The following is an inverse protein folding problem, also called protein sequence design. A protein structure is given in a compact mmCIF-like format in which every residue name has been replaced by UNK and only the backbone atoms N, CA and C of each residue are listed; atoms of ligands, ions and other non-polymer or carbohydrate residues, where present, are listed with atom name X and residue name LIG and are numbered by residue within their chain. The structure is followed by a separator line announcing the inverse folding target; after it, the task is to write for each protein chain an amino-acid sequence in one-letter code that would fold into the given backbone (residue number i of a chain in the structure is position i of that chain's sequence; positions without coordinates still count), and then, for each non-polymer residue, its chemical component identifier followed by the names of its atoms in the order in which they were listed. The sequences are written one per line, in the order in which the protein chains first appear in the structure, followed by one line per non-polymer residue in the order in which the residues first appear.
data_IF_419687479498
#
_entry.id   IF_419687479498
#
_cell.length_a   1.000
_cell.length_b   1.000
_cell.length_c   1.000
_cell.angle_alpha   90.00
_cell.angle_beta   90.00
_cell.angle_gamma   90.00
#
_symmetry.space_group_name_H-M   'P 1'
#
loop_
_entity.id
_entity.type
_entity.pdbx_description
1 polymer ?
#
# COMPACT_ATOMS: atom_id res chain seq x y z
N UNK A 1 36.40 -25.54 45.21
CA UNK A 1 35.39 -24.99 45.85
C UNK A 1 35.59 -23.67 45.02
N UNK A 2 34.22 -23.29 43.93
CA UNK A 2 33.62 -22.37 43.35
C UNK A 2 32.70 -21.63 44.58
N UNK A 3 32.64 -20.17 45.09
CA UNK A 3 32.32 -19.44 46.12
C UNK A 3 31.13 -19.40 45.53
N UNK A 4 29.57 -19.89 46.38
CA UNK A 4 28.67 -19.75 46.08
C UNK A 4 28.00 -18.12 45.54
N UNK A 5 28.81 -16.98 46.07
CA UNK A 5 28.95 -16.14 45.27
C UNK A 5 29.35 -15.60 44.18
N UNK A 6 30.48 -16.72 43.27
CA UNK A 6 30.73 -16.38 42.15
C UNK A 6 29.49 -16.92 40.95
N UNK A 7 29.02 -17.98 41.59
CA UNK A 7 28.07 -18.61 40.96
C UNK A 7 27.45 -17.89 40.75
N UNK A 8 26.64 -17.39 41.46
CA UNK A 8 25.57 -16.33 41.68
C UNK A 8 25.92 -15.02 40.49
N UNK A 9 26.89 -14.59 41.13
CA UNK A 9 27.68 -13.56 40.05
C UNK A 9 27.64 -13.55 38.52
N UNK A 10 28.19 -15.25 38.12
CA UNK A 10 27.80 -15.28 36.92
C UNK A 10 26.01 -15.68 36.23
N UNK A 11 25.47 -16.08 36.82
CA UNK A 11 24.49 -16.46 36.55
C UNK A 11 23.31 -15.53 36.38
N UNK A 12 23.80 -13.87 36.95
CA UNK A 12 23.34 -13.07 36.72
C UNK A 12 23.59 -12.18 35.75
N UNK A 13 25.41 -12.52 34.99
CA UNK A 13 25.56 -12.16 34.07
C UNK A 13 24.79 -12.70 32.66
N UNK A 14 24.99 -13.70 32.70
CA UNK A 14 23.74 -14.62 31.94
C UNK A 14 23.04 -14.18 31.69
N UNK A 15 21.99 -14.30 32.97
CA UNK A 15 20.80 -13.35 32.63
C UNK A 15 20.63 -11.67 31.99
N UNK A 16 21.99 -11.07 31.91
CA UNK A 16 21.82 -9.65 31.63
C UNK A 16 22.37 -9.48 30.17
N UNK A 17 22.63 -11.09 29.42
CA UNK A 17 22.92 -11.22 27.93
C UNK A 17 21.83 -11.72 27.40
N UNK A 18 20.82 -12.15 28.19
CA UNK A 18 18.94 -12.81 27.92
C UNK A 18 18.34 -11.15 27.44
N UNK A 19 18.76 -10.04 27.61
CA UNK A 19 18.06 -8.96 27.25
C UNK A 19 17.67 -9.29 25.56
N UNK A 20 17.49 -9.88 25.04
CA UNK A 20 17.24 -9.95 23.18
C UNK A 20 16.80 -8.49 22.83
N UNK A 21 17.93 -7.52 22.16
CA UNK A 21 17.48 -6.72 21.17
C UNK A 21 16.32 -6.98 20.56
N UNK A 22 14.84 -5.96 20.62
CA UNK A 22 14.28 -6.75 19.96
C UNK A 22 14.45 -5.77 18.57
N UNK A 23 14.39 -6.91 17.76
CA UNK A 23 14.66 -6.53 16.32
C UNK A 23 13.72 -5.83 15.75
N UNK A 24 13.39 -4.61 15.46
CA UNK A 24 11.89 -3.45 14.83
C UNK A 24 13.07 -3.76 13.08
N UNK A 25 11.72 -4.71 12.71
CA UNK A 25 11.74 -4.87 11.30
C UNK A 25 10.80 -3.67 10.71
N UNK A 26 11.49 -2.48 9.69
CA UNK A 26 11.09 -1.53 9.49
C UNK A 26 11.52 -1.27 7.87
N UNK A 27 10.03 -0.84 7.05
CA UNK A 27 9.72 -0.66 5.90
C UNK A 27 9.85 1.02 5.61
N UNK A 28 10.45 1.66 4.77
CA UNK A 28 9.64 2.94 4.65
C UNK A 28 8.82 2.76 3.52
N UNK A 29 8.02 3.84 3.71
CA UNK A 29 6.58 4.01 2.38
C UNK A 29 7.05 4.27 1.21
N UNK A 30 6.11 4.04 0.33
CA UNK A 30 6.02 4.78 -1.23
C UNK A 30 6.71 5.96 -1.01
N UNK A 31 6.95 7.28 -1.67
CA UNK A 31 6.99 8.42 -1.91
C UNK A 31 6.54 9.26 -2.50
N UNK A 32 6.30 10.73 -2.83
CA UNK A 32 5.87 11.43 -3.76
C UNK A 32 4.85 11.27 -4.37
N UNK A 33 3.48 10.89 -3.23
CA UNK A 33 1.95 10.92 -3.86
C UNK A 33 1.32 12.13 -4.49
N UNK A 34 1.36 12.10 -5.41
CA UNK A 34 0.10 13.50 -5.84
C UNK A 34 -1.16 13.79 -4.85
N UNK A 35 -1.83 12.79 -3.88
CA UNK A 35 -2.47 13.05 -3.19
C UNK A 35 -3.89 13.54 -4.06
N UNK A 36 -4.07 12.89 -5.23
CA UNK A 36 -5.63 13.85 -6.12
C UNK A 36 -6.58 13.69 -5.25
N UNK A 37 -7.35 14.64 -5.62
CA UNK A 37 -8.69 14.64 -5.34
C UNK A 37 -9.79 15.42 -6.42
N UNK A 38 -10.00 14.10 -6.74
CA UNK A 38 -11.15 14.18 -8.23
C UNK A 38 -10.97 15.19 -9.00
N UNK A 39 -9.81 15.46 -10.00
CA UNK A 39 -9.68 16.85 -10.59
C UNK A 39 -10.21 16.74 -11.85
N UNK A 40 -11.03 17.80 -12.24
CA UNK A 40 -11.80 18.01 -13.13
C UNK A 40 -11.18 17.88 -14.67
N UNK A 41 -10.18 17.96 -14.64
CA UNK A 41 -9.24 17.60 -16.52
C UNK A 41 -9.08 15.94 -16.03
N UNK A 42 -9.42 15.46 -17.18
CA UNK A 42 -9.25 14.05 -17.61
C UNK A 42 -8.10 13.84 -17.47
N UNK A 43 -7.10 14.86 -18.20
CA UNK A 43 -5.63 14.48 -18.57
C UNK A 43 -4.99 14.14 -17.05
N UNK A 44 -5.71 14.62 -16.03
CA UNK A 44 -5.00 14.81 -14.74
C UNK A 44 -6.00 13.72 -13.50
N UNK A 45 -6.70 12.96 -14.01
CA UNK A 45 -7.24 11.79 -13.06
C UNK A 45 -6.56 10.66 -13.41
N UNK A 46 -5.30 10.61 -13.12
CA UNK A 46 -5.00 9.33 -12.42
C UNK A 46 -3.69 9.16 -11.64
N UNK A 47 -3.71 8.10 -10.81
CA UNK A 47 -2.89 8.10 -9.38
C UNK A 47 -1.34 8.45 -9.85
N UNK A 48 -0.25 8.65 -8.98
CA UNK A 48 1.25 8.65 -8.98
C UNK A 48 1.77 8.71 -7.99
N UNK A 49 2.90 8.04 -7.72
CA UNK A 49 3.93 8.09 -6.61
C UNK A 49 5.22 7.10 -6.92
N UNK A 50 6.02 7.56 -6.00
CA UNK A 50 7.44 6.87 -6.26
C UNK A 50 7.66 6.00 -5.54
N UNK A 51 7.90 4.30 -5.85
CA UNK A 51 8.51 3.77 -5.05
C UNK A 51 9.55 3.71 -4.01
N UNK A 52 9.99 3.40 -3.26
CA UNK A 52 11.10 3.44 -1.92
C UNK A 52 11.98 2.23 -1.94
N UNK A 53 12.33 2.11 -3.13
CA UNK A 53 13.48 0.94 -3.22
C UNK A 53 14.91 0.82 -2.86
N UNK A 54 14.97 1.62 -3.13
CA UNK A 54 16.61 1.99 -2.68
C UNK A 54 16.88 2.28 -1.29
N UNK A 55 16.14 2.91 -0.38
CA UNK A 55 15.89 2.50 0.65
C UNK A 55 15.58 1.39 1.24
N UNK A 56 14.23 0.97 0.97
CA UNK A 56 14.15 -0.62 1.30
C UNK A 56 15.18 -1.42 1.47
N UNK A 57 16.25 -1.47 0.11
CA UNK A 57 16.83 -2.55 0.09
C UNK A 57 18.39 -2.47 0.74
N UNK A 58 18.70 -1.43 0.65
CA UNK A 58 19.43 -0.92 2.01
C UNK A 58 19.38 -1.55 3.46
N UNK A 59 17.93 -1.49 3.58
CA UNK A 59 17.62 -1.90 4.76
C UNK A 59 17.27 -3.03 5.08
N UNK A 60 17.39 -3.54 3.93
CA UNK A 60 17.22 -5.53 3.76
C UNK A 60 18.51 -5.76 4.02
N UNK A 61 19.59 -5.67 3.54
CA UNK A 61 20.77 -5.75 3.95
C UNK A 61 21.64 -5.76 5.07
N UNK A 62 20.63 -5.33 6.31
CA UNK A 62 20.80 -4.88 7.59
C UNK A 62 19.94 -5.72 8.51
N UNK A 63 18.82 -5.69 8.66
CA UNK A 63 17.82 -6.12 9.12
C UNK A 63 17.11 -7.92 8.93
N UNK A 64 17.82 -8.62 7.90
CA UNK A 64 16.79 -10.28 7.56
C UNK A 64 15.57 -9.33 7.06
N UNK A 65 15.23 -8.50 6.56
CA UNK A 65 14.21 -8.15 5.87
C UNK A 65 14.43 -8.41 4.32
N UNK A 66 13.42 -8.83 3.59
CA UNK A 66 13.88 -9.33 1.85
C UNK A 66 12.63 -8.04 1.76
N UNK A 67 13.16 -6.82 0.85
CA UNK A 67 11.89 -5.80 0.73
C UNK A 67 11.91 -6.38 -1.11
N UNK A 68 10.26 -6.83 -1.20
CA UNK A 68 9.61 -7.44 -2.20
C UNK A 68 9.20 -6.41 -3.28
N UNK A 69 8.70 -5.02 -2.75
CA UNK A 69 8.11 -4.30 -3.71
C UNK A 69 6.97 -3.59 -3.18
N UNK A 70 5.75 -3.12 -3.68
CA UNK A 70 4.97 -1.97 -3.51
C UNK A 70 3.94 -2.66 -4.04
N UNK A 71 2.94 -2.97 -2.58
CA UNK A 71 1.29 -2.69 -3.14
C UNK A 71 0.15 -1.51 -3.28
N UNK A 72 -0.89 -1.77 -3.80
CA UNK A 72 -1.78 -0.34 -4.09
C UNK A 72 -2.77 -1.39 -3.68
N UNK A 73 -3.71 -0.01 -2.09
CA UNK A 73 -4.91 -1.13 -1.90
C UNK A 73 -5.97 0.28 -2.25
N UNK A 74 -7.19 -0.18 -2.40
CA UNK A 74 -8.38 0.59 -3.17
C UNK A 74 -9.87 -0.05 -2.12
N UNK A 75 -10.63 0.74 -2.59
CA UNK A 75 -12.05 1.03 -1.39
C UNK A 75 -12.75 2.23 -2.85
N UNK A 76 -13.84 0.87 -3.13
CA UNK A 76 -14.88 2.27 -4.07
C UNK A 76 -15.80 2.43 -2.75
N UNK A 77 -16.11 3.96 -3.06
CA UNK A 77 -17.78 4.16 -2.30
C UNK A 77 -18.63 4.99 -3.19
N UNK A 78 -19.93 5.10 -2.95
CA UNK A 78 -21.10 5.63 -3.98
C UNK A 78 -21.36 7.27 -2.79
N UNK A 79 -20.41 7.49 -1.86
CA UNK A 79 -20.96 8.47 -1.19
C UNK A 79 -19.61 8.96 -0.95
N UNK A 80 -19.04 10.41 -1.57
CA UNK A 80 -18.26 11.11 -1.40
C UNK A 80 -17.99 11.85 0.35
N UNK A 81 -19.32 11.90 0.55
CA UNK A 81 -18.86 12.62 2.57
C UNK A 81 -17.95 11.26 2.88
N UNK A 82 -19.18 10.26 3.04
CA UNK A 82 -18.34 8.83 3.64
C UNK A 82 -16.91 8.57 3.66
N UNK A 83 -16.72 8.61 2.47
CA UNK A 83 -14.83 8.51 1.22
C UNK A 83 -13.78 9.35 2.24
N UNK A 84 -14.47 10.72 2.11
CA UNK A 84 -13.23 11.46 2.72
C UNK A 84 -13.37 11.75 4.46
N UNK A 85 -14.29 11.09 5.18
CA UNK A 85 -14.33 11.11 6.80
C UNK A 85 -13.30 9.60 7.03
N UNK A 86 -13.58 8.81 5.72
CA UNK A 86 -12.91 7.81 6.36
C UNK A 86 -11.08 7.81 5.62
N UNK A 87 -11.13 8.72 4.97
CA UNK A 87 -9.77 9.29 4.42
C UNK A 87 -9.30 9.74 5.51
N UNK A 88 -9.66 11.10 6.40
CA UNK A 88 -9.63 11.42 7.52
C UNK A 88 -8.70 10.83 8.53
N UNK A 89 -9.96 9.56 9.12
CA UNK A 89 -9.79 8.72 10.09
C UNK A 89 -8.17 7.50 9.09
N UNK A 90 -7.95 7.12 8.66
CA UNK A 90 -6.76 6.37 7.91
C UNK A 90 -5.48 7.33 7.88
N UNK A 91 -5.72 8.57 7.39
CA UNK A 91 -4.36 9.62 7.36
C UNK A 91 -4.07 9.57 8.52
N UNK A 92 -4.83 9.94 9.77
CA UNK A 92 -4.48 10.16 11.04
C UNK A 92 -3.68 9.87 11.78
N UNK A 93 -4.24 7.97 11.30
CA UNK A 93 -3.94 6.78 11.81
C UNK A 93 -2.72 6.23 11.37
N UNK A 94 -2.56 6.71 9.97
CA UNK A 94 -0.97 6.78 9.51
C UNK A 94 0.48 6.89 10.77
N UNK A 95 0.11 8.38 11.16
CA UNK A 95 0.96 8.90 12.20
C UNK A 95 1.62 8.22 13.58
N UNK A 96 0.70 7.16 13.68
CA UNK A 96 0.90 5.88 14.78
C UNK A 96 1.21 4.81 14.59
N UNK A 97 1.58 4.87 13.47
CA UNK A 97 1.96 3.01 12.34
C UNK A 97 0.90 2.39 12.26
N UNK A 98 -0.14 2.51 12.33
CA UNK A 98 -1.72 1.73 12.63
C UNK A 98 -2.25 2.62 11.04
N UNK A 99 -1.84 2.89 9.96
CA UNK A 99 -2.50 2.96 8.76
C UNK A 99 -2.79 2.00 8.08
N UNK A 100 -1.71 0.57 8.27
CA UNK A 100 -2.15 -0.43 7.28
C UNK A 100 -3.27 -0.90 7.92
N UNK A 101 -3.14 -0.97 9.21
CA UNK A 101 -4.18 -2.14 9.89
C UNK A 101 -5.31 -1.69 9.70
N UNK A 102 -5.73 0.33 9.99
CA UNK A 102 -6.95 0.63 8.92
C UNK A 102 -7.46 0.35 7.84
N UNK A 103 -6.74 -0.10 6.95
CA UNK A 103 -6.39 -0.75 5.58
C UNK A 103 -7.78 -1.42 5.37
N UNK A 104 -6.87 -2.46 6.63
CA UNK A 104 -7.58 -3.88 6.69
C UNK A 104 -9.09 -4.10 7.45
N UNK A 105 -8.61 -2.97 8.59
CA UNK A 105 -10.41 -2.95 9.50
C UNK A 105 -11.14 -2.12 8.51
N UNK A 106 -11.29 -1.23 7.37
CA UNK A 106 -12.36 -0.88 6.56
C UNK A 106 -12.36 -1.31 4.99
N UNK A 107 -11.48 -2.86 5.08
CA UNK A 107 -11.90 -3.79 3.91
C UNK A 107 -11.60 -3.75 2.58
N UNK A 108 -10.08 -2.63 2.80
CA UNK A 108 -9.73 -2.30 1.25
C UNK A 108 -8.96 -3.41 0.77
N UNK A 109 -9.10 -3.62 -0.42
CA UNK A 109 -8.79 -4.74 -1.50
C UNK A 109 -7.69 -4.43 -2.06
N UNK A 110 -6.68 -5.37 -2.53
CA UNK A 110 -5.57 -5.18 -3.26
C UNK A 110 -6.04 -4.81 -4.28
N UNK A 111 -5.09 -4.06 -4.84
CA UNK A 111 -5.64 -3.56 -6.54
C UNK A 111 -4.58 -4.71 -7.34
N UNK A 112 -4.95 -5.37 -8.41
CA UNK A 112 -4.27 -6.33 -9.52
C UNK A 112 -4.20 -5.50 -10.68
N UNK A 113 -3.15 -6.75 -11.38
CA UNK A 113 -3.27 -6.23 -12.58
C UNK A 113 -3.39 -7.10 -13.13
N UNK A 114 -4.17 -7.20 -14.56
CA UNK A 114 -4.26 -8.07 -16.24
C UNK A 114 -2.99 -8.95 -15.85
N UNK A 115 -1.78 -8.80 -15.82
CA UNK A 115 -0.56 -9.55 -15.81
C UNK A 115 -0.09 -9.78 -14.12
N UNK A 116 -0.64 -10.43 -13.63
CA UNK A 116 -0.50 -11.04 -12.10
C UNK A 116 0.90 -10.99 -11.72
N UNK A 117 0.68 -9.75 -10.27
CA UNK A 117 1.69 -9.83 -9.72
C UNK A 117 1.56 -9.72 -8.37
N UNK A 118 2.99 -10.34 -6.97
CA UNK A 118 2.10 -9.83 -5.68
C UNK A 118 3.74 -9.83 -5.54
N UNK A 119 4.20 -8.41 -4.97
CA UNK A 119 3.26 -7.37 -4.63
C UNK A 119 2.95 -6.99 -5.59
N UNK A 120 2.18 -5.87 -6.14
CA UNK A 120 1.49 -5.28 -7.41
C UNK A 120 2.82 -4.40 -8.60
N UNK A 121 3.99 -4.12 -7.75
CA UNK A 121 5.01 -3.54 -8.44
C UNK A 121 6.24 -4.49 -7.84
N UNK A 122 6.54 -4.89 -8.23
CA UNK A 122 8.02 -5.67 -7.71
C UNK A 122 9.15 -4.95 -7.46
N UNK A 123 10.18 -4.88 -6.77
CA UNK A 123 10.93 -4.26 -6.49
C UNK A 123 12.20 -3.71 -8.16
N UNK A 124 12.69 -3.05 -7.75
CA UNK A 124 13.31 -3.01 -8.85
C UNK A 124 14.72 -3.57 -9.37
N UNK A 125 15.05 -4.26 -10.33
CA UNK A 125 16.36 -5.30 -10.02
C UNK A 125 17.78 -4.38 -10.20
N UNK A 126 17.55 -2.71 -10.73
CA UNK A 126 18.91 -1.94 -10.22
C UNK A 126 18.85 -1.03 -9.19
N UNK A 127 17.56 -1.47 -8.11
CA UNK A 127 17.45 -1.08 -6.99
C UNK A 127 16.99 0.38 -6.88
N UNK A 128 16.75 0.81 -7.69
CA UNK A 128 16.34 2.26 -8.19
C UNK A 128 15.02 2.40 -8.02
N UNK A 129 14.74 3.82 -7.43
CA UNK A 129 13.27 3.92 -7.43
C UNK A 129 12.27 3.60 -8.68
N UNK A 130 11.02 3.55 -8.69
CA UNK A 130 10.14 4.03 -9.99
C UNK A 130 9.34 4.51 -9.63
N UNK A 131 8.80 5.04 -10.84
CA UNK A 131 7.48 6.00 -11.39
C UNK A 131 6.24 5.29 -11.53
N UNK A 132 5.52 5.59 -10.75
CA UNK A 132 4.31 4.58 -10.94
C UNK A 132 3.15 5.84 -11.03
N UNK A 133 2.20 5.26 -12.45
CA UNK A 133 1.22 5.76 -12.33
C UNK A 133 -0.27 5.29 -12.79
N UNK A 134 -1.21 4.95 -12.78
CA UNK A 134 -2.19 4.26 -12.35
C UNK A 134 -3.49 4.84 -13.25
N UNK A 135 -3.78 4.77 -14.12
CA UNK A 135 -4.78 5.81 -14.65
C UNK A 135 -5.98 4.04 -14.78
N UNK A 136 -7.63 4.71 -14.21
CA UNK A 136 -8.23 3.34 -14.34
C UNK A 136 -9.16 3.50 -15.58
N UNK A 137 -8.82 4.82 -16.06
CA UNK A 137 -10.38 5.03 -17.47
C UNK A 137 -9.03 5.63 -18.27
N UNK A 138 -9.78 5.44 -19.73
CA UNK A 138 -9.15 5.93 -20.93
C UNK A 138 -9.60 7.66 -20.88
N UNK A 139 -8.26 8.21 -21.16
CA UNK A 139 -8.48 10.20 -20.26
C UNK A 139 -8.09 10.76 -22.17
N UNK A 140 -8.31 9.72 -23.22
CA UNK A 140 -7.83 10.53 -24.20
C UNK A 140 -6.76 10.51 -25.20
N UNK A 141 -5.84 10.99 -24.01
CA UNK A 141 -4.49 11.55 -24.69
C UNK A 141 -3.75 9.84 -23.85
N UNK A 142 -4.29 9.24 -23.00
CA UNK A 142 -3.72 7.91 -22.46
C UNK A 142 -4.70 6.87 -22.22
N UNK A 143 -4.05 5.79 -22.51
CA UNK A 143 -5.36 4.25 -22.25
C UNK A 143 -5.30 4.10 -20.43
N UNK A 144 -6.46 3.74 -20.07
CA UNK A 144 -6.22 3.09 -18.90
C UNK A 144 -4.99 1.86 -18.64
N UNK A 145 -3.74 1.98 -17.61
CA UNK A 145 -3.40 1.37 -17.21
C UNK A 145 -2.18 1.28 -16.49
N UNK A 146 -1.68 0.67 -15.88
CA UNK A 146 -0.34 0.77 -14.80
C UNK A 146 0.92 1.05 -15.45
N UNK A 147 1.82 2.16 -15.18
CA UNK A 147 2.76 2.23 -16.32
C UNK A 147 4.07 3.04 -14.87
N UNK A 148 5.20 1.67 -15.10
CA UNK A 148 6.09 2.22 -14.93
C UNK A 148 7.36 2.44 -15.21
N UNK A 149 8.05 3.81 -14.94
CA UNK A 149 8.79 4.58 -15.84
C UNK A 149 8.25 4.76 -16.95
N UNK A 150 7.04 5.03 -17.39
CA UNK A 150 6.34 5.57 -18.23
C UNK A 150 6.08 4.09 -19.58
N UNK A 151 5.88 3.18 -19.01
CA UNK A 151 6.12 1.33 -20.04
C UNK A 151 4.83 0.86 -19.16
N UNK A 152 3.89 0.53 -20.35
CA UNK A 152 2.75 0.34 -20.04
C UNK A 152 3.20 -1.57 -19.32
N UNK A 153 2.13 -1.17 -18.05
CA UNK A 153 2.68 -2.94 -17.28
C UNK A 153 1.42 -3.98 -17.65
N UNK A 154 0.04 -3.40 -17.50
CA UNK A 154 -1.13 -4.10 -17.58
C UNK A 154 -2.11 -3.19 -17.27
N UNK A 155 -3.43 -3.83 -17.20
CA UNK A 155 -4.53 -3.25 -17.01
C UNK A 155 -4.72 -3.49 -15.37
N UNK A 156 -5.46 -2.05 -14.97
CA UNK A 156 -5.89 -2.34 -12.89
C UNK A 156 -6.89 -3.24 -13.34
N UNK A 157 -7.05 -4.39 -12.40
CA UNK A 157 -7.92 -4.95 -11.97
C UNK A 157 -8.82 -4.94 -10.61
N UNK A 158 -10.16 -4.70 -10.52
CA UNK A 158 -10.55 -4.98 -8.76
C UNK A 158 -10.54 -6.43 -8.49
N UNK A 159 -10.85 -6.60 -7.37
CA UNK A 159 -11.13 -7.65 -6.45
C UNK A 159 -12.16 -8.58 -7.50
N UNK A 160 -11.81 -9.56 -7.89
CA UNK A 160 -12.56 -10.97 -8.70
C UNK A 160 -13.16 -10.12 -10.00
N UNK A 161 -12.92 -9.31 -10.47
CA UNK A 161 -13.45 -8.78 -11.65
C UNK A 161 -12.37 -8.45 -12.68
N UNK A 162 -12.10 -8.18 -13.93
CA UNK A 162 -11.31 -8.25 -14.80
C UNK A 162 -10.85 -6.52 -15.30
N UNK A 163 -11.75 -5.43 -14.69
CA UNK A 163 -11.56 -3.79 -14.81
C UNK A 163 -12.24 -3.27 -14.03
N UNK A 164 -11.74 -1.69 -13.94
CA UNK A 164 -13.03 -0.48 -13.62
C UNK A 164 -13.59 -0.43 -14.09
N UNK A 165 -14.03 -0.87 -15.52
CA UNK A 165 -14.53 0.10 -16.75
C UNK A 165 -16.00 -0.60 -16.49
N UNK A 166 -16.96 0.20 -15.56
CA UNK A 166 -18.24 -0.53 -15.73
C UNK A 166 -18.90 -0.58 -17.08
N UNK A 167 -20.20 -1.69 -17.14
CA UNK A 167 -20.86 -1.17 -18.51
C UNK A 167 -21.59 0.05 -18.12
N UNK A 168 -22.11 0.51 -18.67
CA UNK A 168 -22.86 2.21 -18.92
C UNK A 168 -24.18 1.79 -18.40
N UNK A 169 -24.38 2.50 -16.90
CA UNK A 169 -25.50 1.83 -16.20
C UNK A 169 -25.62 1.34 -15.20
N UNK A 170 -24.59 0.41 -15.06
CA UNK A 170 -24.63 -0.53 -14.04
C UNK A 170 -23.73 -0.09 -12.77
N UNK A 171 -24.64 -0.50 -11.53
CA UNK A 171 -23.80 0.31 -10.06
C UNK A 171 -22.91 -1.15 -10.02
N UNK A 172 -21.94 -0.23 -9.16
CA UNK A 172 -20.96 -1.06 -8.77
C UNK A 172 -20.78 -1.83 -7.78
N UNK A 173 -20.88 -3.21 -7.94
CA UNK A 173 -20.75 -3.71 -6.17
C UNK A 173 -19.94 -4.93 -5.79
N UNK A 174 -19.71 -5.44 -4.73
CA UNK A 174 -18.96 -6.49 -4.46
C UNK A 174 -18.62 -5.86 -3.20
N UNK A 175 -17.73 -6.74 -2.62
CA UNK A 175 -16.76 -6.34 -1.19
C UNK A 175 -15.89 -5.46 -1.48
N UNK A 176 -15.49 -4.67 -2.48
CA UNK A 176 -14.58 -3.83 -2.54
C UNK A 176 -14.98 -2.22 -2.86
N UNK A 177 -16.83 -2.89 -2.24
CA UNK A 177 -17.28 -1.38 -2.50
C UNK A 177 -18.28 -0.91 -1.24
N UNK A 178 -18.04 -0.02 -0.61
CA UNK A 178 -19.21 1.15 0.41
C UNK A 178 -20.50 1.29 -0.06
N UNK A 179 -21.72 0.57 0.26
CA UNK A 179 -22.50 0.78 0.03
C UNK A 179 -23.05 1.60 1.00
N UNK A 180 -23.72 3.33 0.69
CA UNK A 180 -23.82 3.98 1.78
C UNK A 180 -25.57 3.87 1.25
N UNK A 181 -26.33 4.60 1.76
CA UNK A 181 -27.94 4.61 1.62
C UNK A 181 -27.79 6.47 0.90
N UNK A 182 -27.09 6.99 1.29
CA UNK A 182 -27.20 8.88 1.24
C UNK A 182 -26.25 8.85 0.03
N UNK A 183 -25.92 7.29 -1.01
CA UNK A 183 -25.33 7.41 -2.21
C UNK A 183 -26.13 8.24 -3.24
N UNK A 184 -25.25 9.63 -4.44
CA UNK A 184 -25.86 10.28 -4.76
C UNK A 184 -26.00 9.64 -6.35
N UNK A 185 -25.56 8.74 -6.64
CA UNK A 185 -25.04 7.73 -7.88
C UNK A 185 -24.42 7.70 -8.61
N UNK A 186 -23.30 8.56 -8.16
CA UNK A 186 -21.86 8.27 -8.48
C UNK A 186 -21.01 7.38 -7.44
N UNK A 187 -19.71 7.17 -8.35
CA UNK A 187 -18.62 5.85 -7.39
C UNK A 187 -17.08 6.79 -7.55
N UNK A 188 -16.59 6.42 -6.35
CA UNK A 188 -15.41 7.26 -6.38
C UNK A 188 -14.62 5.97 -5.48
N UNK A 189 -12.87 6.24 -6.06
CA UNK A 189 -12.11 5.29 -5.44
C UNK A 189 -10.90 6.12 -5.02
N UNK A 190 -10.90 5.15 -3.67
CA UNK A 190 -9.69 5.69 -2.55
C UNK A 190 -8.31 4.85 -2.48
N UNK A 191 -7.25 5.19 -3.04
CA UNK A 191 -5.82 4.50 -2.75
C UNK A 191 -4.93 4.93 -2.30
N UNK A 192 -4.46 3.80 -1.54
CA UNK A 192 -3.30 4.14 -0.57
C UNK A 192 -1.93 3.02 -1.74
N UNK A 193 -0.78 3.42 -0.98
CA UNK A 193 0.49 2.40 -1.44
C UNK A 193 1.33 1.80 -0.07
N UNK A 194 1.83 0.97 -0.41
CA UNK A 194 2.50 0.33 1.22
C UNK A 194 3.87 -0.72 0.81
N UNK A 195 4.76 -0.16 0.90
CA UNK A 195 6.32 -1.08 0.92
C UNK A 195 5.64 -2.12 1.55
N UNK A 196 6.56 -3.41 0.94
CA UNK A 196 6.01 -4.57 1.33
C UNK A 196 7.29 -5.76 1.29
N UNK A 197 7.18 -6.31 2.36
CA UNK A 197 8.82 -6.94 2.57
C UNK A 197 7.75 -8.54 3.14
N UNK A 198 9.29 -9.02 3.37
CA UNK A 198 9.08 -10.14 4.33
C UNK A 198 9.98 -10.77 5.48
N UNK A 199 10.10 -11.28 6.62
CA UNK A 199 10.68 -11.46 7.09
C UNK A 199 10.80 -13.49 7.57
N UNK A 200 12.07 -13.74 8.21
CA UNK A 200 11.77 -15.58 8.28
C UNK A 200 11.27 -15.51 6.85
N UNK A 201 11.71 -15.36 5.70
CA UNK A 201 10.53 -16.05 4.38
C UNK A 201 9.21 -16.26 4.36
N UNK A 202 8.60 -15.93 5.47
CA UNK A 202 7.18 -16.27 5.82
C UNK A 202 6.12 -15.02 6.12
N UNK A 203 6.72 -14.01 6.94
CA UNK A 203 5.51 -12.99 7.43
C UNK A 203 6.04 -11.90 6.82
N UNK A 204 4.64 -11.45 6.40
CA UNK A 204 5.10 -10.42 5.44
C UNK A 204 4.94 -9.48 6.64
N UNK A 205 5.38 -7.84 6.43
CA UNK A 205 5.14 -6.83 6.77
C UNK A 205 5.39 -5.55 5.94
N UNK A 206 4.94 -4.47 6.71
CA UNK A 206 4.26 -3.50 5.91
C UNK A 206 4.84 -2.47 6.34
N UNK A 207 5.11 -0.97 5.27
CA UNK A 207 5.60 0.43 5.32
C UNK A 207 4.08 0.97 6.01
N UNK A 208 4.31 2.08 6.89
CA UNK A 208 3.08 3.64 6.74
C UNK A 208 2.50 2.97 5.28
N UNK A 209 1.35 3.89 5.24
CA UNK A 209 0.63 3.99 3.99
C UNK A 209 1.11 5.29 3.42
N UNK A 210 1.04 5.54 2.23
CA UNK A 210 0.90 6.23 1.59
C UNK A 210 -0.43 6.97 0.56
N UNK A 211 -0.82 7.89 1.03
CA UNK A 211 -2.65 8.39 0.79
C UNK A 211 -2.42 8.63 -1.02
N UNK A 212 -2.68 8.17 -1.83
CA UNK A 212 -2.96 8.51 -3.38
C UNK A 212 -3.95 9.31 -3.96
N UNK A 213 -4.52 9.64 -2.84
CA UNK A 213 -6.07 10.43 -2.98
C UNK A 213 -7.11 9.68 -3.61
N UNK A 214 -8.24 10.34 -4.33
CA UNK A 214 -9.84 9.78 -4.36
C UNK A 214 -9.54 10.19 -5.99
N UNK A 215 -10.86 9.39 -6.70
CA UNK A 215 -11.11 9.74 -8.38
C UNK A 215 -12.66 9.72 -8.15
N UNK A 216 -13.47 10.07 -9.22
CA UNK A 216 -15.18 9.74 -9.56
C UNK A 216 -14.57 8.74 -10.83
N UNK A 217 -15.03 7.58 -10.55
CA UNK A 217 -14.83 6.36 -11.41
C UNK A 217 -16.50 6.31 -12.80
#
# INVERSE_FOLDING_TARGET
MIKIKNLFLLLCLFLLFSCGLDVYFFLEAPINSSDIENPSDPSQQFFSFTTNDSFNTDVSLVGNVNFLGTQVYYKIYNDLETLKNQKIVIDDSNNSDLGFTRLNFYDFQKLSCSVYSDPLIKKSNTLSNQNIRIRLKDGGFESAGIYIDNIFKGLPCRFDQSSFQNIEGEAFSGIDVNESSTGDGSYYILMYAVSVGSVNLSQRIYSSILSLGYLEL
#
